data_IF_051647919559
#
_entry.id   IF_051647919559
#
_cell.length_a   1.000
_cell.length_b   1.000
_cell.length_c   1.000
_cell.angle_alpha   90.00
_cell.angle_beta   90.00
_cell.angle_gamma   90.00
#
_symmetry.space_group_name_H-M   'P 1'
#
loop_
_entity.id
_entity.type
_entity.pdbx_description
1 polymer ?
#
# COMPACT_ATOMS: atom_id res chain seq x y z
N UNK A 1 13.39 25.60 -6.66
CA UNK A 1 12.78 23.86 -5.63
C UNK A 1 13.55 23.63 -4.63
N UNK A 2 14.96 24.31 -3.94
CA UNK A 2 15.55 24.00 -2.64
C UNK A 2 15.20 24.69 -1.90
N UNK A 3 14.58 25.53 -1.66
CA UNK A 3 13.78 26.21 -0.34
C UNK A 3 13.24 25.78 0.39
N UNK A 4 11.92 24.68 -0.26
CA UNK A 4 10.86 24.14 0.38
C UNK A 4 11.09 22.91 1.24
N UNK A 5 12.18 22.18 0.64
CA UNK A 5 12.77 20.69 0.82
C UNK A 5 12.73 21.20 2.72
N UNK A 6 13.51 21.75 2.93
CA UNK A 6 14.26 22.42 3.98
C UNK A 6 13.27 22.27 5.08
N UNK A 7 12.45 23.53 5.11
CA UNK A 7 11.79 24.31 5.37
C UNK A 7 10.72 23.28 6.11
N UNK A 8 9.88 22.28 5.42
CA UNK A 8 9.38 20.93 5.48
C UNK A 8 10.03 19.92 6.27
N UNK A 9 11.23 19.54 6.05
CA UNK A 9 11.84 18.52 7.34
C UNK A 9 11.82 19.02 8.45
N UNK A 10 11.95 20.70 8.69
CA UNK A 10 12.29 21.14 9.73
C UNK A 10 10.92 21.12 10.63
N UNK A 11 9.49 20.98 9.76
CA UNK A 11 8.56 21.06 10.72
C UNK A 11 8.07 19.59 10.74
N UNK A 12 8.68 18.49 10.51
CA UNK A 12 8.31 17.40 10.40
C UNK A 12 9.43 16.79 11.85
N UNK A 13 10.37 17.75 11.36
CA UNK A 13 11.30 17.04 12.95
C UNK A 13 10.69 17.99 14.08
N UNK A 14 10.19 18.71 14.11
CA UNK A 14 8.89 19.44 15.06
C UNK A 14 7.98 18.36 15.63
N UNK A 15 7.09 18.17 14.21
CA UNK A 15 6.02 17.49 14.65
C UNK A 15 6.53 15.84 15.73
N UNK A 16 8.18 15.13 14.98
CA UNK A 16 9.20 14.00 15.24
C UNK A 16 9.05 13.97 16.89
N UNK A 17 9.56 15.65 17.55
CA UNK A 17 10.18 16.17 18.62
C UNK A 17 8.42 16.70 19.82
N UNK A 18 7.43 16.27 19.20
CA UNK A 18 6.19 16.53 20.29
C UNK A 18 5.91 15.52 20.93
N UNK A 19 5.54 15.53 22.08
CA UNK A 19 6.17 15.20 23.59
C UNK A 19 5.31 13.68 23.04
N UNK A 20 3.27 14.28 22.74
CA UNK A 20 2.45 13.16 22.20
C UNK A 20 2.66 12.07 20.96
N UNK A 21 3.65 12.16 19.99
CA UNK A 21 4.38 11.47 18.98
C UNK A 21 5.21 10.85 19.61
N UNK A 22 6.25 11.10 20.83
CA UNK A 22 7.34 10.33 21.49
C UNK A 22 6.50 9.35 21.93
N UNK A 23 5.82 9.80 23.27
CA UNK A 23 4.88 8.78 24.00
C UNK A 23 4.54 7.77 23.22
N UNK A 24 3.73 7.32 22.17
CA UNK A 24 3.20 6.56 21.61
C UNK A 24 4.18 5.70 20.42
N UNK A 25 5.75 6.34 19.88
CA UNK A 25 6.51 5.87 19.30
C UNK A 25 7.34 4.58 20.09
N UNK A 26 8.08 5.38 21.29
CA UNK A 26 8.72 4.29 22.56
C UNK A 26 8.45 3.40 22.95
N UNK A 27 7.19 3.25 23.32
CA UNK A 27 6.80 1.57 23.97
C UNK A 27 6.39 0.98 22.86
N UNK A 28 6.38 1.25 21.46
CA UNK A 28 6.81 0.22 20.51
C UNK A 28 7.95 0.21 19.70
N UNK A 29 8.83 0.87 20.30
CA UNK A 29 10.20 0.71 19.94
C UNK A 29 10.83 1.02 18.32
N UNK A 30 9.83 2.25 18.10
CA UNK A 30 9.34 2.85 16.50
C UNK A 30 10.71 3.72 16.37
N UNK A 31 11.62 3.50 15.49
CA UNK A 31 12.61 4.58 15.02
C UNK A 31 11.87 5.65 13.79
N UNK A 32 11.17 6.62 14.35
CA UNK A 32 11.41 7.76 12.36
C UNK A 32 12.54 8.08 12.11
N UNK A 33 12.89 7.86 10.97
CA UNK A 33 13.71 8.30 9.80
C UNK A 33 13.17 8.51 8.63
N UNK A 34 13.92 10.27 8.16
CA UNK A 34 13.37 10.31 7.14
C UNK A 34 14.29 10.02 5.67
N UNK A 35 13.54 9.99 4.49
CA UNK A 35 14.06 9.30 3.76
C UNK A 35 15.12 9.98 3.42
N UNK A 36 16.45 9.18 2.41
CA UNK A 36 17.81 10.03 2.12
C UNK A 36 16.67 11.29 0.87
N UNK A 37 17.05 12.41 1.18
CA UNK A 37 16.76 13.34 0.23
C UNK A 37 17.48 13.23 -1.21
N UNK A 38 16.96 13.52 -2.39
CA UNK A 38 17.15 12.97 -3.77
C UNK A 38 17.63 11.06 -3.79
N UNK A 39 16.92 10.57 -3.27
CA UNK A 39 17.01 9.35 -3.31
C UNK A 39 16.06 8.76 -3.86
N UNK A 40 16.27 8.97 -5.44
CA UNK A 40 14.42 8.39 -6.16
C UNK A 40 14.30 6.68 -5.78
N UNK A 41 15.26 6.15 -5.39
CA UNK A 41 15.47 3.89 -5.03
C UNK A 41 14.88 4.10 -3.99
N UNK A 42 14.58 5.41 -2.90
CA UNK A 42 14.66 5.09 -1.75
C UNK A 42 12.81 5.40 -1.68
N UNK A 43 12.58 6.32 -2.53
CA UNK A 43 10.85 6.38 -2.45
C UNK A 43 9.90 5.60 -3.04
N UNK A 44 10.78 5.21 -4.42
CA UNK A 44 10.21 4.90 -5.49
C UNK A 44 8.78 3.13 -5.62
N UNK A 45 9.08 2.41 -4.47
CA UNK A 45 8.34 1.21 -3.95
C UNK A 45 6.80 1.81 -3.40
N UNK A 46 6.81 3.25 -2.92
CA UNK A 46 5.85 3.79 -2.37
C UNK A 46 5.43 5.01 -2.90
N UNK A 47 6.00 5.62 -3.51
CA UNK A 47 5.29 6.16 -4.73
C UNK A 47 4.40 4.89 -6.29
N UNK A 48 4.98 4.27 -6.34
CA UNK A 48 4.11 3.32 -7.29
C UNK A 48 3.52 2.30 -6.59
N UNK A 49 3.15 2.34 -4.56
CA UNK A 49 1.83 1.90 -4.54
C UNK A 49 1.05 2.96 -4.38
N UNK A 50 1.23 3.97 -4.19
CA UNK A 50 0.49 5.46 -4.04
C UNK A 50 -0.18 5.34 -5.43
N UNK A 51 0.51 5.30 -6.65
CA UNK A 51 0.49 5.37 -8.21
C UNK A 51 -0.87 4.44 -8.35
N UNK A 52 -0.53 2.97 -8.10
CA UNK A 52 -1.70 1.91 -7.85
C UNK A 52 -2.99 1.87 -7.13
N UNK A 53 -2.78 2.57 -6.04
CA UNK A 53 -3.93 2.73 -5.77
C UNK A 53 -4.95 3.63 -5.67
N UNK A 54 -4.32 4.89 -6.44
CA UNK A 54 -4.94 5.96 -6.91
C UNK A 54 -5.59 5.64 -8.13
N UNK A 55 -5.23 4.83 -9.04
CA UNK A 55 -5.59 4.29 -10.76
C UNK A 55 -6.99 3.72 -9.88
N UNK A 56 -6.74 2.58 -8.94
CA UNK A 56 -8.05 1.93 -8.62
C UNK A 56 -9.06 2.19 -8.35
N UNK A 57 -8.81 3.42 -7.42
CA UNK A 57 -9.48 4.41 -6.65
C UNK A 57 -10.16 4.88 -7.51
N UNK A 58 -9.69 5.46 -8.64
CA UNK A 58 -10.10 6.24 -9.53
C UNK A 58 -11.11 5.84 -10.10
N UNK A 59 -10.77 4.72 -10.34
CA UNK A 59 -11.73 3.29 -11.50
C UNK A 59 -13.15 3.03 -10.48
N UNK A 60 -12.78 2.98 -9.07
CA UNK A 60 -14.13 2.55 -7.98
C UNK A 60 -15.01 3.66 -7.98
N UNK A 61 -14.22 4.86 -7.54
CA UNK A 61 -15.51 5.67 -7.05
C UNK A 61 -15.70 6.46 -8.11
N UNK A 62 -14.87 6.73 -9.84
CA UNK A 62 -15.49 7.47 -10.60
C UNK A 62 -15.37 8.78 -10.63
N UNK A 63 -17.09 9.54 -10.52
CA UNK A 63 -17.45 10.44 -10.60
C UNK A 63 -18.51 10.85 -9.16
N UNK A 64 -18.10 9.99 -8.59
CA UNK A 64 -18.98 9.81 -6.95
C UNK A 64 -18.90 10.76 -5.63
N UNK A 65 -19.62 11.67 -4.98
CA UNK A 65 -18.57 11.80 -3.49
C UNK A 65 -19.11 10.64 -2.35
N UNK A 66 -18.19 10.56 -1.69
CA UNK A 66 -18.47 9.35 -0.92
C UNK A 66 -18.20 10.14 0.49
N UNK A 67 -19.07 9.60 1.22
CA UNK A 67 -18.87 9.79 3.03
C UNK A 67 -17.63 9.65 3.58
N UNK A 68 -17.28 9.96 4.45
CA UNK A 68 -16.03 9.25 5.46
C UNK A 68 -16.01 7.55 5.30
N UNK A 69 -17.48 7.50 5.52
CA UNK A 69 -17.33 5.88 6.17
C UNK A 69 -17.20 5.22 4.87
N UNK A 70 -17.88 5.48 3.57
CA UNK A 70 -17.47 4.92 2.32
C UNK A 70 -16.35 5.33 1.90
N UNK A 71 -15.31 6.22 1.96
CA UNK A 71 -14.17 6.04 1.71
C UNK A 71 -13.60 5.29 2.34
N UNK A 72 -13.72 4.93 3.66
CA UNK A 72 -12.94 4.40 4.36
C UNK A 72 -13.19 2.56 3.94
N UNK A 73 -14.38 2.42 3.41
CA UNK A 73 -14.51 0.84 2.57
C UNK A 73 -14.04 0.64 1.61
N UNK A 74 -14.17 1.95 1.10
CA UNK A 74 -13.33 1.79 -0.70
C UNK A 74 -11.94 1.59 -0.51
N UNK A 75 -11.56 2.54 0.66
CA UNK A 75 -9.89 2.12 0.57
C UNK A 75 -9.35 0.77 1.35
N UNK A 76 -10.51 0.51 1.82
CA UNK A 76 -9.90 -1.04 2.62
C UNK A 76 -10.55 -2.38 1.43
N UNK A 77 -11.20 -1.99 0.73
CA UNK A 77 -11.47 -3.04 -0.77
C UNK A 77 -9.91 -3.19 -1.54
N UNK A 78 -9.64 -2.00 -1.60
CA UNK A 78 -8.78 -1.61 -2.48
C UNK A 78 -7.31 -1.87 -1.51
N UNK A 79 -6.83 -1.91 -0.40
CA UNK A 79 -6.23 -2.66 -0.03
C UNK A 79 -6.06 -4.18 0.33
N UNK A 80 -7.35 -4.70 0.02
CA UNK A 80 -6.96 -6.26 -0.19
C UNK A 80 -7.25 -6.72 -1.53
N UNK A 81 -7.12 -5.65 -2.59
CA UNK A 81 -6.99 -5.91 -3.69
C UNK A 81 -5.60 -5.72 -4.13
N UNK A 82 -4.58 -4.88 -3.30
CA UNK A 82 -3.49 -4.58 -3.89
C UNK A 82 -2.04 -5.85 -3.01
N UNK A 83 -3.39 -6.36 -1.57
CA UNK A 83 -2.42 -6.94 -1.01
C UNK A 83 -2.46 -8.67 -1.42
N UNK A 84 -3.69 -8.98 -2.33
CA UNK A 84 -4.00 -10.49 -2.93
C UNK A 84 -3.40 -11.26 -3.93
N UNK A 85 -2.84 -9.99 -4.82
CA UNK A 85 -2.48 -10.65 -6.24
C UNK A 85 -0.87 -11.59 -6.13
N UNK A 86 -0.60 -12.81 -6.97
CA UNK A 86 1.05 -13.01 -6.66
C UNK A 86 2.04 -12.61 -7.21
N UNK A 87 2.69 -12.16 -6.93
CA UNK A 87 4.22 -12.03 -7.31
C UNK A 87 4.94 -12.82 -8.08
N UNK A 88 5.14 -13.81 -7.69
CA UNK A 88 5.42 -14.76 -8.13
C UNK A 88 4.38 -16.29 -9.22
N UNK A 89 4.95 -16.25 -10.45
CA UNK A 89 4.33 -16.87 -11.90
C UNK A 89 5.07 -18.68 -11.13
N UNK A 90 3.76 -19.35 -10.79
CA UNK A 90 4.54 -20.82 -10.50
C UNK A 90 3.85 -21.84 -11.48
N UNK A 91 4.42 -22.58 -11.90
CA UNK A 91 4.25 -23.82 -13.00
C UNK A 91 3.77 -25.38 -12.03
N UNK A 92 4.46 -25.13 -10.73
CA UNK A 92 4.39 -26.64 -10.17
C UNK A 92 2.39 -26.51 -8.94
N UNK A 93 1.77 -27.37 -9.49
CA UNK A 93 0.24 -27.45 -8.69
C UNK A 93 0.51 -27.54 -7.16
N UNK A 94 1.46 -28.05 -6.61
CA UNK A 94 1.82 -28.26 -5.46
C UNK A 94 2.68 -27.20 -4.28
N UNK A 95 2.77 -25.85 -5.21
CA UNK A 95 3.26 -24.50 -4.65
C UNK A 95 2.36 -23.21 -4.80
N UNK A 96 2.24 -22.40 -3.63
CA UNK A 96 0.88 -21.52 -3.68
C UNK A 96 2.18 -20.21 -4.13
N UNK A 97 1.43 -19.37 -4.84
CA UNK A 97 2.46 -17.97 -5.50
C UNK A 97 2.44 -17.15 -4.21
N UNK A 98 3.52 -16.59 -3.89
CA UNK A 98 3.67 -15.56 -2.85
C UNK A 98 2.86 -14.56 -3.77
N UNK A 99 2.24 -14.04 -2.73
CA UNK A 99 1.64 -12.53 -2.34
C UNK A 99 2.49 -11.31 -1.50
N UNK A 100 1.97 -9.89 -1.50
CA UNK A 100 2.43 -9.36 -0.80
C UNK A 100 2.11 -9.39 0.58
N UNK A 101 0.60 -9.99 1.30
CA UNK A 101 0.40 -10.04 2.51
C UNK A 101 1.22 -11.05 3.25
N UNK A 102 1.74 -12.22 2.04
CA UNK A 102 2.57 -13.42 3.24
C UNK A 102 3.44 -13.21 3.14
N UNK A 103 4.22 -11.99 2.91
CA UNK A 103 5.43 -11.10 4.10
C UNK A 103 5.07 -10.57 5.52
N UNK A 104 3.87 -10.46 5.90
CA UNK A 104 3.19 -9.50 7.10
C UNK A 104 2.87 -10.87 7.98
N UNK A 105 2.69 -11.82 7.33
CA UNK A 105 2.23 -13.26 8.24
C UNK A 105 3.31 -14.11 8.29
N UNK A 106 4.66 -14.10 9.06
CA UNK A 106 5.61 -14.69 9.37
C UNK A 106 5.19 -16.65 10.01
N UNK A 107 4.22 -16.43 10.01
CA UNK A 107 3.44 -17.97 9.63
C UNK A 107 2.62 -18.28 8.67
N UNK A 108 3.16 -18.80 7.70
CA UNK A 108 2.79 -19.22 6.36
C UNK A 108 0.83 -19.32 6.71
N UNK A 109 0.52 -19.37 5.75
CA UNK A 109 -1.26 -19.60 5.45
C UNK A 109 -1.86 -19.57 6.71
N UNK A 110 -2.19 -18.01 6.69
CA UNK A 110 -3.30 -17.60 7.44
C UNK A 110 -3.68 -16.25 6.93
N UNK A 111 -4.42 -16.88 5.77
CA UNK A 111 -5.39 -15.34 4.99
C UNK A 111 -6.91 -15.63 5.72
N UNK A 112 -6.96 -14.62 5.94
CA UNK A 112 -8.64 -14.50 6.78
C UNK A 112 -9.73 -15.54 5.94
N UNK A 113 -10.81 -15.52 6.81
CA UNK A 113 -11.54 -16.81 6.57
C UNK A 113 -13.23 -15.88 5.33
N UNK A 114 -12.31 -14.69 4.97
CA UNK A 114 -12.92 -14.59 3.42
C UNK A 114 -12.72 -14.95 2.34
N UNK A 115 -13.66 -16.42 1.84
CA UNK A 115 -13.00 -16.65 0.42
C UNK A 115 -13.62 -16.22 -0.62
N UNK A 116 -12.30 -15.15 -0.76
CA UNK A 116 -12.27 -14.56 -2.34
C UNK A 116 -12.45 -15.58 -3.61
N UNK A 117 -14.04 -15.80 -3.65
CA UNK A 117 -14.38 -16.30 -4.59
C UNK A 117 -13.36 -16.27 -5.94
N UNK A 118 -12.89 -17.63 -6.46
CA UNK A 118 -12.16 -17.56 -7.41
C UNK A 118 -13.19 -17.49 -8.61
N UNK A 119 -14.09 -16.60 -8.73
CA UNK A 119 -14.86 -16.42 -10.00
C UNK A 119 -13.80 -17.06 -11.12
N UNK A 120 -13.55 -17.71 -12.00
CA UNK A 120 -13.10 -18.46 -13.26
C UNK A 120 -13.49 -17.27 -13.94
N UNK A 121 -12.17 -16.52 -14.67
CA UNK A 121 -12.31 -15.23 -15.11
C UNK A 121 -13.09 -14.90 -16.93
N UNK A 122 -14.22 -15.00 -16.65
CA UNK A 122 -15.16 -14.72 -17.27
C UNK A 122 -14.57 -13.37 -18.26
N UNK A 123 -13.34 -13.49 -18.85
CA UNK A 123 -12.68 -12.46 -20.07
C UNK A 123 -12.87 -10.75 -19.16
N UNK A 124 -11.67 -11.38 -18.07
CA UNK A 124 -11.20 -10.02 -18.01
C UNK A 124 -10.74 -9.52 -18.44
N UNK A 125 -10.40 -7.91 -19.56
CA UNK A 125 -9.92 -7.66 -20.59
C UNK A 125 -8.71 -7.36 -20.02
N UNK A 126 -7.26 -7.90 -19.88
CA UNK A 126 -6.42 -7.45 -19.71
C UNK A 126 -6.43 -6.49 -20.28
N UNK A 127 -6.31 -5.01 -20.17
CA UNK A 127 -5.83 -3.99 -20.79
C UNK A 127 -4.59 -3.92 -20.91
N UNK A 128 -3.93 -4.27 -21.74
CA UNK A 128 -2.27 -4.02 -22.42
C UNK A 128 -2.28 -2.74 -22.57
N UNK A 129 -1.35 -2.56 -21.57
CA UNK A 129 -1.38 -0.95 -21.97
C UNK A 129 0.46 -1.24 -22.39
N UNK A 130 -0.01 -0.72 -23.95
CA UNK A 130 1.08 -0.62 -25.03
C UNK A 130 1.54 0.53 -24.30
N UNK A 131 3.50 0.49 -24.46
CA UNK A 131 4.07 1.41 -24.30
C UNK A 131 3.54 2.76 -24.94
#
# INVERSE_FOLDING_TARGET
>A
MMHVHGALLNELDKLRQEPKVQAFLRPLNIEWKHTVPYAPWATGLYERLISIFKIIFRVAVGKHLLDSSEMTKVATEIEAIMNSPSLTVIDDENMQPLRPIDFLSSQGYAVSSLPIQREEPSKIRIIEVTC
#
